data_IF_790996964775
#
_entry.id   IF_790996964775
#
_cell.length_a   1.000
_cell.length_b   1.000
_cell.length_c   1.000
_cell.angle_alpha   90.00
_cell.angle_beta   90.00
_cell.angle_gamma   90.00
#
_symmetry.space_group_name_H-M   'P 1'
#
loop_
_entity.id
_entity.type
_entity.pdbx_description
1 polymer ?
#
# COMPACT_ATOMS: atom_id res chain seq x y z
N UNK A 1 54.87 -37.88 -49.78
CA UNK A 1 55.02 -38.92 -49.52
C UNK A 1 55.42 -38.90 -48.01
N UNK A 2 54.92 -39.79 -47.71
CA UNK A 2 54.58 -39.92 -46.16
C UNK A 2 53.72 -39.16 -44.94
N UNK A 3 52.85 -39.64 -44.66
CA UNK A 3 51.61 -38.77 -43.58
C UNK A 3 52.45 -39.23 -42.09
N UNK A 4 51.79 -38.42 -40.96
CA UNK A 4 51.90 -38.70 -39.73
C UNK A 4 51.02 -38.54 -39.20
N UNK A 5 49.99 -39.19 -38.76
CA UNK A 5 48.90 -39.53 -38.27
C UNK A 5 49.55 -39.43 -36.24
N UNK A 6 48.94 -37.90 -35.86
CA UNK A 6 48.57 -38.00 -33.92
C UNK A 6 47.54 -38.23 -34.05
N UNK A 7 47.53 -39.50 -33.12
CA UNK A 7 45.83 -39.76 -32.21
C UNK A 7 46.23 -39.29 -31.03
N UNK A 8 45.08 -38.32 -30.61
CA UNK A 8 44.72 -38.09 -29.17
C UNK A 8 43.26 -38.37 -28.76
N UNK A 9 43.38 -39.66 -28.23
CA UNK A 9 42.63 -40.01 -27.47
C UNK A 9 41.69 -38.99 -26.24
N UNK A 10 40.75 -38.27 -26.25
CA UNK A 10 40.04 -37.30 -24.99
C UNK A 10 39.04 -38.48 -24.51
N UNK A 11 39.07 -38.10 -22.99
CA UNK A 11 38.64 -39.40 -21.57
C UNK A 11 37.13 -38.90 -22.01
N UNK A 12 36.02 -39.64 -21.76
CA UNK A 12 34.82 -39.39 -21.54
C UNK A 12 34.51 -38.35 -20.25
N UNK A 13 34.40 -37.29 -20.46
CA UNK A 13 33.91 -36.57 -19.04
C UNK A 13 32.43 -37.10 -18.60
N UNK A 14 32.44 -37.86 -17.54
CA UNK A 14 31.20 -37.72 -17.22
C UNK A 14 30.38 -36.57 -16.52
N UNK A 15 29.79 -36.00 -16.75
CA UNK A 15 29.09 -35.03 -16.50
C UNK A 15 28.07 -35.56 -15.61
N UNK A 16 28.07 -35.71 -14.09
CA UNK A 16 27.14 -35.90 -13.36
C UNK A 16 26.34 -34.66 -13.30
N UNK A 17 25.34 -34.88 -14.61
CA UNK A 17 24.26 -33.65 -14.04
C UNK A 17 23.58 -33.64 -12.63
N UNK A 18 23.97 -33.12 -11.58
CA UNK A 18 22.85 -32.63 -10.82
C UNK A 18 22.06 -32.18 -10.92
N UNK A 19 20.22 -32.85 -11.00
CA UNK A 19 19.18 -31.53 -10.74
C UNK A 19 19.10 -30.48 -9.90
N UNK A 20 19.61 -29.49 -10.30
CA UNK A 20 18.93 -28.36 -9.58
C UNK A 20 17.38 -28.30 -9.43
N UNK A 21 17.26 -29.03 -7.84
CA UNK A 21 15.63 -28.97 -7.22
C UNK A 21 15.76 -27.14 -7.33
N UNK A 22 15.01 -26.45 -8.29
CA UNK A 22 14.38 -25.39 -8.10
C UNK A 22 13.57 -25.52 -7.10
N UNK A 23 13.69 -25.08 -5.76
CA UNK A 23 12.96 -24.50 -4.86
C UNK A 23 11.04 -24.38 -5.68
N UNK A 24 10.55 -25.20 -5.47
CA UNK A 24 9.29 -24.64 -6.00
C UNK A 24 9.00 -23.79 -5.00
N UNK A 25 8.29 -21.97 -5.43
CA UNK A 25 7.69 -21.48 -4.84
C UNK A 25 6.28 -21.91 -3.81
N UNK A 26 6.11 -23.06 -3.66
CA UNK A 26 4.92 -23.60 -2.94
C UNK A 26 3.99 -22.70 -1.67
N UNK A 27 2.97 -22.28 -2.51
CA UNK A 27 1.91 -21.77 -1.91
C UNK A 27 1.69 -22.36 -0.81
N UNK A 28 1.73 -21.47 0.62
CA UNK A 28 1.31 -21.56 1.61
C UNK A 28 -0.02 -21.54 1.76
N UNK A 29 -1.41 -23.13 1.58
CA UNK A 29 -2.51 -22.41 1.90
C UNK A 29 -2.92 -21.66 3.26
N UNK A 30 -3.22 -20.71 3.19
CA UNK A 30 -4.29 -19.80 4.77
C UNK A 30 -4.98 -20.57 4.95
N UNK A 31 -5.16 -20.49 6.21
CA UNK A 31 -6.33 -21.04 7.08
C UNK A 31 -7.57 -20.40 6.67
N UNK A 32 -8.60 -21.08 7.10
CA UNK A 32 -9.74 -20.82 6.43
C UNK A 32 -10.15 -19.62 6.85
N UNK A 33 -10.99 -18.99 6.43
CA UNK A 33 -11.29 -17.16 7.41
C UNK A 33 -12.21 -17.84 8.45
N UNK A 34 -11.80 -16.95 8.88
CA UNK A 34 -12.06 -16.86 10.63
C UNK A 34 -13.46 -16.95 10.18
N UNK A 35 -14.45 -17.54 11.59
CA UNK A 35 -15.95 -17.98 11.65
C UNK A 35 -16.73 -16.64 11.63
N UNK A 36 -17.04 -16.19 10.81
CA UNK A 36 -18.03 -14.61 10.97
C UNK A 36 -17.74 -13.90 10.07
N UNK A 37 -16.47 -13.91 9.51
CA UNK A 37 -15.90 -13.27 8.39
C UNK A 37 -16.04 -13.79 6.97
N UNK A 38 -16.75 -13.19 5.92
CA UNK A 38 -16.38 -13.24 4.26
C UNK A 38 -14.87 -13.48 4.19
N UNK A 39 -14.37 -12.22 4.48
CA UNK A 39 -13.02 -12.18 4.19
C UNK A 39 -11.61 -11.94 4.78
N UNK A 40 -10.56 -11.88 5.37
CA UNK A 40 -9.66 -11.66 6.21
C UNK A 40 -8.41 -11.47 4.76
N UNK A 41 -7.63 -10.14 4.98
CA UNK A 41 -6.59 -10.44 4.03
C UNK A 41 -5.19 -9.27 5.41
N UNK A 42 -4.03 -10.09 5.37
CA UNK A 42 -3.05 -9.90 5.59
C UNK A 42 -1.95 -8.94 5.07
N UNK A 43 -2.01 -7.69 4.85
CA UNK A 43 -0.97 -6.72 3.83
C UNK A 43 0.24 -6.82 4.97
N UNK A 44 1.56 -6.86 4.84
CA UNK A 44 3.00 -6.78 4.92
C UNK A 44 3.25 -5.80 4.15
N UNK A 45 4.40 -5.04 4.37
CA UNK A 45 5.52 -3.89 3.62
C UNK A 45 6.51 -4.15 4.79
N UNK A 46 7.76 -4.15 3.90
CA UNK A 46 9.45 -4.70 4.74
C UNK A 46 9.94 -4.19 3.51
N UNK A 47 10.08 -3.01 3.03
CA UNK A 47 10.87 -2.39 1.96
C UNK A 47 12.52 -1.97 2.52
N UNK A 48 13.46 -1.88 1.57
CA UNK A 48 14.55 -1.19 1.89
C UNK A 48 14.85 -0.10 0.99
N UNK A 49 15.13 0.60 0.74
CA UNK A 49 15.76 1.12 -0.37
C UNK A 49 16.14 3.26 -0.25
N UNK A 50 16.80 3.33 -0.63
CA UNK A 50 17.18 4.78 -1.08
C UNK A 50 15.79 5.82 -2.06
N UNK A 51 15.20 6.45 -1.67
CA UNK A 51 14.00 7.13 -1.92
C UNK A 51 14.78 8.15 -3.53
N UNK A 52 16.03 8.29 -2.80
CA UNK A 52 16.43 9.82 -3.82
C UNK A 52 17.55 8.83 -4.80
N UNK A 53 17.35 7.46 -4.90
CA UNK A 53 18.30 6.97 -6.09
C UNK A 53 17.62 6.14 -6.79
N UNK A 54 17.98 6.31 -8.44
CA UNK A 54 16.86 5.71 -9.41
C UNK A 54 17.43 4.07 -9.42
N UNK A 55 16.93 3.05 -10.43
CA UNK A 55 15.45 3.73 -11.12
C UNK A 55 14.36 4.09 -10.38
N UNK A 56 13.42 5.17 -10.57
CA UNK A 56 12.43 5.33 -10.05
C UNK A 56 11.06 4.76 -10.57
N UNK A 57 10.49 3.85 -9.96
CA UNK A 57 9.07 3.43 -10.38
C UNK A 57 8.14 4.53 -11.16
N UNK A 58 7.13 4.17 -12.11
CA UNK A 58 6.11 4.79 -12.80
C UNK A 58 5.51 5.51 -11.94
N UNK A 59 5.64 7.30 -12.18
CA UNK A 59 4.52 8.16 -11.21
C UNK A 59 5.47 8.50 -9.93
N UNK A 60 6.79 7.85 -9.81
CA UNK A 60 7.61 8.58 -8.51
C UNK A 60 8.80 9.26 -9.59
N UNK A 61 9.13 10.32 -8.73
CA UNK A 61 10.52 11.22 -9.09
C UNK A 61 10.98 11.57 -7.80
N UNK A 62 12.75 11.81 -7.95
CA UNK A 62 13.01 12.13 -6.67
C UNK A 62 12.70 13.57 -6.24
N UNK A 63 12.38 14.62 -7.23
CA UNK A 63 11.40 15.94 -6.90
C UNK A 63 10.31 15.53 -6.39
N UNK A 64 9.65 14.63 -6.10
CA UNK A 64 8.55 14.33 -5.50
C UNK A 64 8.52 14.95 -3.93
N UNK A 65 7.44 15.72 -3.34
CA UNK A 65 7.62 16.56 -1.80
C UNK A 65 7.40 15.20 -1.19
N UNK A 66 6.86 14.00 -1.20
CA UNK A 66 6.84 13.27 -0.22
C UNK A 66 7.52 12.22 -0.45
N UNK A 67 8.88 12.14 -1.72
CA UNK A 67 9.01 10.85 -1.35
C UNK A 67 10.20 9.90 -0.63
N UNK A 68 10.01 10.81 0.57
CA UNK A 68 10.84 10.61 1.96
C UNK A 68 9.91 9.99 2.73
N UNK A 69 8.52 10.01 2.11
CA UNK A 69 7.70 9.23 2.93
C UNK A 69 7.00 8.24 2.41
N UNK A 70 7.51 7.55 1.30
CA UNK A 70 7.10 6.68 0.31
C UNK A 70 6.24 6.64 -0.32
N UNK A 71 5.86 8.19 -0.58
CA UNK A 71 4.52 8.08 -1.50
C UNK A 71 5.32 9.27 -2.49
N UNK A 72 4.30 9.11 -3.70
CA UNK A 72 5.11 9.64 -5.29
C UNK A 72 3.73 10.74 -5.51
N UNK A 73 3.73 11.45 -6.36
CA UNK A 73 3.25 12.89 -7.11
C UNK A 73 2.11 11.99 -8.32
N UNK A 74 3.05 11.36 -8.70
CA UNK A 74 2.26 10.01 -9.69
C UNK A 74 0.82 9.32 -9.63
N UNK A 75 -0.17 10.00 -8.72
CA UNK A 75 -1.12 8.81 -8.37
C UNK A 75 -1.94 8.95 -9.46
N UNK A 76 -1.63 9.32 -10.98
CA UNK A 76 -1.98 9.01 -12.23
C UNK A 76 -1.90 7.55 -13.01
N UNK A 77 -0.25 7.37 -12.58
CA UNK A 77 0.33 6.32 -13.07
C UNK A 77 -0.51 4.88 -12.03
N UNK A 78 -1.41 5.27 -10.83
CA UNK A 78 -1.68 3.94 -10.49
C UNK A 78 -3.15 4.26 -10.65
N UNK A 79 -4.05 5.49 -11.16
CA UNK A 79 -5.36 4.86 -11.88
C UNK A 79 -5.50 4.69 -12.82
N UNK A 80 -4.56 5.27 -14.10
CA UNK A 80 -4.59 5.15 -15.67
C UNK A 80 -3.50 3.57 -15.50
N UNK A 81 -2.86 3.50 -14.76
CA UNK A 81 -1.94 2.40 -15.47
C UNK A 81 -2.08 1.33 -14.41
N UNK A 82 -2.79 1.04 -13.08
CA UNK A 82 -2.51 0.02 -12.26
C UNK A 82 -4.30 0.16 -12.39
N UNK A 83 -5.01 0.64 -12.18
CA UNK A 83 -6.93 0.48 -12.03
C UNK A 83 -7.03 0.93 -13.18
N UNK A 84 -6.80 1.69 -14.48
CA UNK A 84 -6.92 1.07 -16.20
C UNK A 84 -8.38 1.81 -15.74
N UNK A 85 -8.43 3.31 -14.79
CA UNK A 85 -9.58 4.20 -14.78
C UNK A 85 -9.28 5.54 -15.91
N UNK A 86 -10.38 6.03 -16.59
CA UNK A 86 -10.21 6.99 -17.60
C UNK A 86 -10.46 8.45 -16.38
N UNK A 87 -10.07 9.34 -17.45
CA UNK A 87 -9.92 10.82 -16.73
C UNK A 87 -11.23 11.24 -15.66
N UNK A 88 -12.14 10.89 -16.34
CA UNK A 88 -14.04 10.90 -15.71
C UNK A 88 -13.97 10.30 -14.62
N UNK A 89 -13.47 8.88 -14.16
CA UNK A 89 -13.40 8.36 -13.32
C UNK A 89 -12.45 8.71 -11.77
N UNK A 90 -11.16 9.17 -12.94
CA UNK A 90 -9.74 9.90 -11.66
C UNK A 90 -11.31 11.13 -11.03
N UNK A 91 -11.71 11.92 -12.35
CA UNK A 91 -12.05 13.49 -11.34
C UNK A 91 -13.62 12.83 -10.48
N UNK A 92 -14.22 12.36 -10.55
CA UNK A 92 -15.05 11.05 -9.89
C UNK A 92 -14.65 11.15 -8.50
N UNK A 93 -13.50 10.12 -8.60
CA UNK A 93 -12.85 9.89 -7.24
C UNK A 93 -12.12 10.81 -6.75
N UNK A 94 -11.71 12.45 -7.39
CA UNK A 94 -11.08 13.05 -6.76
C UNK A 94 -12.56 14.12 -5.71
N UNK A 95 -13.37 14.02 -6.75
CA UNK A 95 -15.00 14.68 -6.03
C UNK A 95 -15.01 14.05 -4.85
N UNK A 96 -15.24 12.35 -4.71
CA UNK A 96 -15.39 11.42 -3.64
C UNK A 96 -14.61 11.74 -2.81
N UNK A 97 -12.98 12.32 -2.90
CA UNK A 97 -12.23 12.12 -2.11
C UNK A 97 -12.42 13.32 -1.32
N UNK A 98 -13.13 14.79 -1.87
CA UNK A 98 -13.45 15.83 -1.01
C UNK A 98 -14.63 16.46 -0.42
N UNK A 99 -15.46 15.73 -0.64
CA UNK A 99 -16.87 15.60 -0.19
C UNK A 99 -16.51 14.27 0.83
N UNK A 100 -15.83 13.20 0.51
CA UNK A 100 -15.75 12.42 2.40
C UNK A 100 -15.04 13.80 3.19
N UNK A 101 -13.83 14.02 2.91
CA UNK A 101 -13.60 15.14 4.08
C UNK A 101 -13.87 16.24 4.36
N UNK A 102 -15.18 16.90 3.75
CA UNK A 102 -16.59 17.90 3.78
C UNK A 102 -16.91 16.81 5.11
N UNK A 103 -18.07 15.98 4.36
CA UNK A 103 -18.60 15.36 5.10
C UNK A 103 -18.65 14.87 6.31
N UNK A 104 -17.31 14.19 6.63
CA UNK A 104 -17.26 13.39 7.45
C UNK A 104 -16.01 13.82 8.51
N UNK A 105 -15.28 14.86 8.02
CA UNK A 105 -14.55 15.67 8.81
C UNK A 105 -14.35 17.15 9.22
N UNK A 106 -15.75 17.22 8.26
CA UNK A 106 -16.01 18.91 8.27
C UNK A 106 -14.93 19.69 7.55
N UNK A 107 -14.07 19.17 6.84
CA UNK A 107 -12.77 19.54 6.00
C UNK A 107 -12.91 20.02 4.73
N UNK A 108 -12.96 21.49 4.42
CA UNK A 108 -13.60 22.34 2.71
C UNK A 108 -11.92 21.96 2.69
N UNK A 109 -11.55 21.01 1.82
CA UNK A 109 -10.20 20.79 1.06
C UNK A 109 -10.03 21.90 0.13
N UNK A 110 -10.70 22.88 -0.49
CA UNK A 110 -10.15 23.82 -1.24
C UNK A 110 -10.23 25.13 -0.50
N UNK A 111 -11.06 25.67 0.38
CA UNK A 111 -10.51 26.40 1.06
C UNK A 111 -9.42 26.44 2.50
N UNK A 112 -9.00 25.20 2.97
CA UNK A 112 -7.73 24.95 3.40
C UNK A 112 -6.44 24.99 2.44
N UNK A 113 -6.46 24.77 1.14
CA UNK A 113 -5.45 24.90 0.29
C UNK A 113 -5.30 26.68 0.02
N UNK A 114 -6.39 27.13 0.28
CA UNK A 114 -6.47 28.97 -0.41
C UNK A 114 -5.77 29.69 1.13
N UNK A 115 -5.66 28.76 2.43
CA UNK A 115 -5.79 29.56 3.35
C UNK A 115 -4.11 29.10 4.06
N UNK A 116 -3.43 27.93 2.86
CA UNK A 116 -2.20 27.59 3.37
C UNK A 116 -2.22 26.22 4.35
N UNK A 117 -3.53 25.96 5.34
CA UNK A 117 -3.55 25.46 6.27
C UNK A 117 -3.03 24.01 5.55
N UNK A 118 -3.76 23.37 4.50
CA UNK A 118 -2.92 21.79 3.81
C UNK A 118 -2.85 22.01 2.79
N UNK A 119 -2.58 21.00 2.28
CA UNK A 119 -2.18 20.92 0.98
C UNK A 119 -3.00 19.40 0.49
N UNK A 120 -4.06 19.34 -0.81
CA UNK A 120 -4.76 18.19 -0.97
C UNK A 120 -3.70 17.61 -2.45
N UNK A 121 -3.51 16.90 -2.11
CA UNK A 121 -3.01 15.79 -3.29
C UNK A 121 -2.95 14.71 -3.91
N UNK A 122 -2.79 13.97 -4.91
CA UNK A 122 -3.00 12.44 -5.40
C UNK A 122 -1.36 11.95 -5.03
N UNK A 123 -1.47 10.73 -4.92
CA UNK A 123 -0.50 9.92 -4.82
C UNK A 123 -0.81 8.39 -5.12
N UNK A 124 0.62 7.72 -5.32
CA UNK A 124 0.98 6.37 -5.41
C UNK A 124 1.74 6.00 -4.16
N UNK A 125 1.58 5.04 -3.93
CA UNK A 125 2.82 4.33 -2.94
C UNK A 125 4.36 3.71 -3.85
N UNK A 126 5.25 4.13 -3.46
CA UNK A 126 6.41 3.59 -4.42
C UNK A 126 6.75 2.01 -4.00
N UNK A 127 6.22 1.28 -5.43
CA UNK A 127 6.51 0.12 -5.24
C UNK A 127 7.79 -0.97 -4.54
N UNK A 128 8.97 -0.23 -3.93
CA UNK A 128 9.52 -0.74 -3.28
C UNK A 128 9.63 -0.76 -1.89
N UNK A 129 8.26 -0.13 -1.18
CA UNK A 129 8.23 -0.57 0.12
C UNK A 129 7.59 -1.95 0.24
N UNK A 130 7.41 -2.54 -0.90
CA UNK A 130 7.10 -3.87 -0.71
C UNK A 130 6.12 -4.62 -0.22
N UNK A 131 4.93 -3.80 -0.49
CA UNK A 131 3.39 -4.35 0.15
C UNK A 131 3.31 -5.66 -1.06
N UNK A 132 3.02 -6.59 0.37
CA UNK A 132 2.17 -7.89 -0.62
C UNK A 132 1.48 -8.22 0.68
N UNK A 133 0.44 -8.79 0.17
CA UNK A 133 -0.53 -10.01 1.07
C UNK A 133 0.44 -10.99 0.96
N UNK A 134 0.51 -11.34 2.54
CA UNK A 134 1.11 -12.18 3.05
C UNK A 134 0.30 -13.41 3.64
N UNK A 135 -0.99 -13.17 4.08
CA UNK A 135 -2.20 -14.26 4.35
C UNK A 135 -3.74 -13.23 3.92
N UNK A 136 -4.43 -14.52 3.09
CA UNK A 136 -5.71 -14.58 2.61
C UNK A 136 -6.60 -15.50 2.86
N UNK A 137 -7.41 -15.03 3.71
CA UNK A 137 -8.34 -16.42 4.36
C UNK A 137 -9.22 -17.43 2.88
N UNK A 138 -9.27 -18.47 2.89
CA UNK A 138 -9.77 -19.41 1.91
C UNK A 138 -8.72 -19.53 0.76
N UNK A 139 -7.72 -18.47 0.65
CA UNK A 139 -6.95 -18.85 -0.41
C UNK A 139 -5.37 -19.37 0.14
N UNK A 140 -4.78 -20.31 -1.49
CA UNK A 140 -3.14 -20.36 -0.85
C UNK A 140 -2.16 -18.86 -1.39
N UNK A 141 -2.02 -18.18 -0.59
CA UNK A 141 -0.58 -17.51 -0.90
C UNK A 141 0.87 -17.88 -1.09
N UNK A 142 1.53 -17.35 -2.03
CA UNK A 142 2.53 -17.60 -2.53
C UNK A 142 3.39 -16.99 -1.44
N UNK A 143 4.70 -17.65 -1.43
CA UNK A 143 5.63 -17.45 -0.05
C UNK A 143 6.15 -15.55 -0.53
N UNK A 144 5.94 -15.33 -1.54
CA UNK A 144 6.39 -14.21 -2.26
C UNK A 144 5.42 -13.19 -1.71
N UNK A 145 3.98 -13.29 -1.49
CA UNK A 145 2.56 -12.54 -1.74
C UNK A 145 2.11 -12.60 -2.74
N UNK A 146 1.00 -11.83 -2.76
CA UNK A 146 0.02 -11.29 -3.85
C UNK A 146 0.92 -9.64 -3.55
N UNK A 147 1.26 -8.90 -5.24
CA UNK A 147 1.66 -8.08 -4.82
C UNK A 147 0.79 -6.42 -4.54
N UNK A 148 0.70 -6.33 -3.71
CA UNK A 148 0.05 -4.61 -3.36
C UNK A 148 0.28 -3.51 -4.38
N UNK A 149 -0.53 -2.71 -4.89
CA UNK A 149 -0.68 -0.88 -5.67
C UNK A 149 -1.52 0.05 -4.48
N UNK A 150 -1.10 0.52 -4.14
CA UNK A 150 -1.57 1.59 -3.30
C UNK A 150 -1.46 3.15 -4.13
N UNK A 151 -2.75 4.04 -4.03
CA UNK A 151 -2.51 4.95 -4.54
C UNK A 151 -4.08 5.90 -4.24
N UNK A 152 -4.14 6.98 -4.05
CA UNK A 152 -5.78 8.15 -3.80
C UNK A 152 -5.10 8.94 -3.98
N UNK A 153 -6.08 9.69 -2.54
CA UNK A 153 -5.90 11.26 -2.73
C UNK A 153 -5.60 11.18 -1.26
N UNK A 154 -5.14 12.43 -1.24
CA UNK A 154 -4.70 13.07 0.42
C UNK A 154 -4.74 14.11 0.96
N UNK A 155 -5.22 14.86 2.63
CA UNK A 155 -5.11 16.25 2.66
C UNK A 155 -4.46 16.22 3.42
N UNK A 156 -2.92 16.70 3.20
CA UNK A 156 -2.07 16.71 4.51
C UNK A 156 -1.96 18.18 4.89
N UNK A 157 -2.08 18.04 6.43
CA UNK A 157 -2.19 19.13 7.28
C UNK A 157 -0.52 19.95 7.50
N UNK A 158 -0.52 21.19 7.11
CA UNK A 158 0.57 22.12 6.81
C UNK A 158 0.46 23.17 8.12
N UNK A 159 -1.14 23.72 9.06
CA UNK A 159 -0.95 24.52 9.85
C UNK A 159 -0.56 24.55 11.06
N UNK A 160 0.48 25.04 11.52
CA UNK A 160 1.04 25.06 12.85
C UNK A 160 0.60 24.70 14.10
N UNK A 161 -0.98 25.06 13.87
CA UNK A 161 -1.82 24.91 15.30
C UNK A 161 -2.57 23.31 14.55
N UNK A 162 -1.98 23.24 13.92
CA UNK A 162 -3.43 22.19 12.74
C UNK A 162 -4.60 22.61 12.78
N UNK A 163 -5.58 21.76 12.29
CA UNK A 163 -6.99 22.06 11.75
C UNK A 163 -8.04 21.08 12.59
N UNK A 164 -8.86 21.78 12.89
CA UNK A 164 -9.88 21.12 14.02
C UNK A 164 -10.60 20.01 12.96
N UNK A 165 -10.86 19.19 13.44
CA UNK A 165 -11.62 18.20 12.32
C UNK A 165 -13.37 18.23 13.12
N UNK A 166 -14.68 17.76 12.55
CA UNK A 166 -15.37 17.59 13.09
C UNK A 166 -15.74 16.06 13.42
N UNK A 167 -16.35 15.83 14.67
CA UNK A 167 -16.30 14.57 15.25
C UNK A 167 -17.28 13.57 14.37
N UNK A 168 -16.77 12.40 14.39
CA UNK A 168 -17.06 11.04 13.65
C UNK A 168 -18.28 10.64 14.61
N UNK A 169 -18.84 9.56 14.28
CA UNK A 169 -19.61 8.96 15.03
C UNK A 169 -19.76 8.45 16.26
N UNK A 170 -18.47 8.24 16.66
CA UNK A 170 -17.61 7.31 17.91
C UNK A 170 -16.64 8.82 18.53
N UNK A 171 -16.42 9.67 18.25
CA UNK A 171 -15.43 10.46 18.73
C UNK A 171 -16.72 11.71 19.51
N UNK A 172 -15.44 12.41 20.64
CA UNK A 172 -15.74 13.72 21.58
C UNK A 172 -16.57 14.64 20.20
N UNK A 173 -17.93 15.20 20.74
CA UNK A 173 -18.41 15.91 20.29
C UNK A 173 -17.73 17.15 19.93
N UNK A 174 -16.83 17.42 20.71
CA UNK A 174 -15.99 18.71 20.81
C UNK A 174 -15.03 18.83 19.53
N UNK A 175 -15.26 17.75 18.64
CA UNK A 175 -14.02 17.50 17.51
C UNK A 175 -12.45 17.35 18.34
N UNK A 176 -11.63 17.22 17.32
CA UNK A 176 -10.40 17.23 17.77
C UNK A 176 -9.54 17.62 16.45
N UNK A 177 -8.32 17.80 16.97
CA UNK A 177 -7.13 19.07 15.96
C UNK A 177 -6.26 17.51 15.36
N UNK A 178 -6.69 17.50 14.28
CA UNK A 178 -5.73 17.03 13.53
C UNK A 178 -3.95 18.36 13.08
N UNK A 179 -2.99 17.07 14.00
CA UNK A 179 -1.37 18.07 14.03
C UNK A 179 -1.61 18.19 12.82
N UNK A 180 -0.06 19.49 12.56
CA UNK A 180 0.63 19.63 11.23
C UNK A 180 1.10 18.04 11.09
N UNK A 181 2.06 17.63 9.90
CA UNK A 181 2.27 16.46 9.44
C UNK A 181 1.68 15.83 9.27
N UNK A 182 -0.04 15.35 10.22
CA UNK A 182 -0.80 14.51 9.49
C UNK A 182 -1.44 14.71 7.98
N UNK A 183 -2.12 14.01 7.71
CA UNK A 183 -2.68 12.90 6.70
C UNK A 183 -4.13 12.44 6.79
N UNK A 184 -5.27 12.64 6.22
CA UNK A 184 -6.21 12.09 6.02
C UNK A 184 -5.75 11.32 4.35
N UNK A 185 -6.34 10.41 3.87
CA UNK A 185 -6.06 9.43 2.82
C UNK A 185 -7.65 8.91 2.95
N UNK A 186 -7.28 8.70 1.32
CA UNK A 186 -8.59 8.34 0.48
C UNK A 186 -8.21 7.39 -0.82
N UNK A 187 -8.33 6.28 -0.85
CA UNK A 187 -7.52 5.58 -2.17
C UNK A 187 -8.21 4.21 -2.47
N UNK A 188 -7.59 3.35 -3.08
CA UNK A 188 -7.64 2.55 -3.23
C UNK A 188 -6.46 0.99 -2.95
N UNK A 189 -6.50 -0.39 -2.65
CA UNK A 189 -5.90 -1.58 -3.05
C UNK A 189 -6.17 -1.69 -3.95
N UNK A 190 -5.56 -2.07 -5.02
CA UNK A 190 -4.71 -2.77 -5.93
C UNK A 190 -4.13 -4.13 -5.77
N UNK A 191 -4.92 -5.52 -5.29
CA UNK A 191 -3.98 -7.05 -4.98
C UNK A 191 -3.97 -7.71 -6.31
N UNK A 192 -3.15 -8.15 -6.77
CA UNK A 192 -3.31 -8.62 -8.41
C UNK A 192 -2.46 -10.25 -7.58
N UNK A 193 -3.90 -11.51 -7.81
CA UNK A 193 -3.77 -12.27 -7.48
C UNK A 193 -2.96 -12.99 -8.66
N UNK A 194 -2.62 -14.08 -8.05
CA UNK A 194 -1.73 -14.93 -9.41
C UNK A 194 -1.80 -16.23 -9.17
N UNK A 195 -2.01 -17.04 -10.02
CA UNK A 195 -2.07 -18.75 -9.88
C UNK A 195 -3.56 -18.68 -10.61
N UNK A 196 -4.04 -20.86 -10.61
CA UNK A 196 -5.02 -20.73 -11.40
C UNK A 196 -6.27 -19.75 -10.80
N UNK A 197 -6.86 -18.41 -10.29
CA UNK A 197 -7.28 -18.25 -9.68
C UNK A 197 -7.00 -16.82 -9.66
N UNK A 198 -5.99 -16.12 -11.02
CA UNK A 198 -5.22 -15.42 -11.33
C UNK A 198 -6.70 -13.81 -11.64
N UNK A 199 -6.57 -12.47 -10.92
CA UNK A 199 -7.51 -11.68 -10.62
C UNK A 199 -7.17 -10.64 -10.29
N UNK A 200 -7.69 -9.30 -10.17
CA UNK A 200 -6.98 -8.07 -9.47
C UNK A 200 -8.56 -7.97 -8.37
N UNK A 201 -7.91 -7.74 -7.14
CA UNK A 201 -9.30 -7.69 -6.10
C UNK A 201 -9.00 -5.99 -5.68
N UNK A 202 -9.82 -5.22 -6.08
CA UNK A 202 -10.22 -3.31 -5.77
C UNK A 202 -10.44 -3.41 -4.39
N UNK A 203 -9.94 -2.75 -3.07
CA UNK A 203 -9.80 -2.67 -1.75
C UNK A 203 -10.19 -1.02 -2.02
N UNK A 204 -11.51 -0.45 -1.59
CA UNK A 204 -11.41 1.15 -1.67
C UNK A 204 -11.12 1.77 -0.06
N UNK A 205 -10.72 2.43 0.56
CA UNK A 205 -10.26 2.89 1.33
C UNK A 205 -10.33 4.70 1.87
N UNK A 206 -10.81 4.80 3.49
CA UNK A 206 -11.40 5.97 3.87
C UNK A 206 -10.58 6.41 5.48
N UNK A 207 -9.78 7.22 5.51
CA UNK A 207 -9.09 7.35 6.79
C UNK A 207 -10.09 7.72 7.84
N UNK A 208 -10.43 7.06 8.80
CA UNK A 208 -11.50 6.83 9.79
C UNK A 208 -10.51 7.77 10.89
N UNK A 209 -9.60 8.44 10.49
CA UNK A 209 -8.47 9.12 11.66
C UNK A 209 -7.13 10.06 10.77
N UNK A 210 -6.84 11.24 10.88
CA UNK A 210 -5.38 11.13 10.76
C UNK A 210 -4.48 10.46 10.86
N UNK A 211 -3.51 9.61 9.57
CA UNK A 211 -2.70 9.38 9.86
C UNK A 211 -1.13 10.43 10.22
N UNK A 212 -0.99 10.27 11.84
CA UNK A 212 -0.15 11.44 11.91
C UNK A 212 1.11 10.57 12.38
N UNK A 213 2.25 11.77 12.32
CA UNK A 213 3.86 11.08 12.71
C UNK A 213 3.53 10.38 13.88
N UNK A 214 4.68 9.42 13.94
CA UNK A 214 4.68 8.64 15.08
C UNK A 214 5.06 9.14 16.64
N UNK A 215 4.23 9.08 17.49
CA UNK A 215 4.23 9.96 18.48
C UNK A 215 5.61 9.27 19.84
N UNK A 216 5.59 8.35 19.20
CA UNK A 216 7.28 7.36 20.59
C UNK A 216 6.57 5.91 20.59
N UNK A 217 5.32 5.96 19.61
CA UNK A 217 4.63 4.45 19.85
C UNK A 217 5.24 3.49 19.00
N UNK A 218 6.03 3.32 18.11
CA UNK A 218 7.08 2.72 17.48
C UNK A 218 6.04 2.43 16.06
N UNK A 219 5.35 3.38 15.36
CA UNK A 219 4.59 3.38 14.33
C UNK A 219 3.60 4.15 14.64
N UNK A 220 2.60 4.13 13.19
CA UNK A 220 2.06 5.42 13.27
C UNK A 220 0.68 4.34 12.67
N UNK A 221 -0.24 4.57 13.86
CA UNK A 221 -1.33 3.72 13.69
C UNK A 221 -2.31 4.09 12.40
N UNK A 222 -3.06 2.44 11.70
CA UNK A 222 -3.58 2.64 10.31
C UNK A 222 -5.15 2.37 10.58
N UNK A 223 -6.06 2.91 10.11
CA UNK A 223 -7.50 3.00 10.63
C UNK A 223 -8.42 3.00 9.25
N UNK A 224 -8.71 2.43 8.44
CA UNK A 224 -9.64 2.94 7.81
C UNK A 224 -10.75 1.94 8.02
N UNK A 225 -12.00 2.09 6.85
CA UNK A 225 -13.36 2.00 6.72
C UNK A 225 -12.89 1.40 5.08
N UNK A 226 -13.17 -0.03 4.74
CA UNK A 226 -12.91 -0.27 3.45
C UNK A 226 -14.56 -0.80 2.88
N UNK A 227 -14.14 -0.67 1.45
CA UNK A 227 -15.60 -1.34 0.16
C UNK A 227 -14.79 -2.29 -0.54
N UNK A 228 -14.86 -3.54 -0.84
CA UNK A 228 -14.78 -3.81 -2.05
C UNK A 228 -15.79 -4.89 -3.35
N UNK A 229 -16.04 -4.36 -4.39
CA UNK A 229 -16.95 -5.35 -4.83
C UNK A 229 -17.13 -6.70 -4.66
N UNK A 230 -16.05 -7.50 -4.39
CA UNK A 230 -15.70 -8.78 -4.02
C UNK A 230 -16.18 -9.16 -2.33
N UNK A 231 -15.72 -8.33 -1.58
CA UNK A 231 -16.27 -8.47 0.02
C UNK A 231 -17.27 -7.66 0.81
N UNK A 232 -17.33 -7.00 -0.04
CA UNK A 232 -18.28 -5.82 0.47
C UNK A 232 -17.65 -4.70 1.26
N UNK A 233 -18.49 -4.37 2.74
CA UNK A 233 -17.96 -3.50 3.65
C UNK A 233 -17.11 -4.23 4.42
N UNK A 234 -15.79 -3.17 5.22
CA UNK A 234 -15.08 -3.64 5.87
C UNK A 234 -14.46 -2.47 6.69
N UNK A 235 -12.87 -3.12 6.96
CA UNK A 235 -12.40 -2.35 7.84
C UNK A 235 -10.52 -2.52 7.49
N UNK A 236 -9.90 -1.97 8.09
CA UNK A 236 -8.63 -2.14 7.95
C UNK A 236 -7.86 -1.26 9.27
N UNK A 237 -7.19 -2.30 10.06
CA UNK A 237 -6.46 -1.76 11.59
C UNK A 237 -4.80 -2.55 10.85
N UNK A 238 -4.07 -1.34 11.58
CA UNK A 238 -2.28 -1.66 11.37
C UNK A 238 -1.74 -0.76 11.93
N UNK A 239 -0.29 -0.70 11.52
CA UNK A 239 0.87 0.05 12.09
C UNK A 239 1.65 0.23 10.89
N UNK A 240 2.12 1.08 10.26
CA UNK A 240 3.55 1.58 9.69
C UNK A 240 4.61 1.76 10.60
N UNK A 241 5.70 1.96 10.15
CA UNK A 241 6.81 2.13 10.80
C UNK A 241 7.96 2.71 9.82
N UNK A 242 8.84 3.88 9.79
CA UNK A 242 9.13 4.32 8.88
C UNK A 242 10.50 5.00 9.25
N UNK A 243 11.66 4.60 8.74
CA UNK A 243 13.03 4.67 9.41
C UNK A 243 14.02 4.78 8.26
N UNK A 244 13.91 5.90 8.73
CA UNK A 244 15.11 6.54 7.25
C UNK A 244 16.82 6.74 8.09
N UNK A 245 18.01 6.24 7.77
CA UNK A 245 18.94 6.15 8.20
C UNK A 245 20.15 7.20 7.74
N UNK A 246 21.13 7.03 8.57
CA UNK A 246 22.31 8.25 7.74
C UNK A 246 22.48 8.39 6.49
N UNK A 247 22.74 7.51 5.98
CA UNK A 247 22.57 7.18 4.88
C UNK A 247 21.65 7.51 3.63
N UNK A 248 20.41 7.85 4.12
CA UNK A 248 19.12 8.49 2.89
C UNK A 248 18.30 7.02 2.57
N UNK A 249 18.93 5.75 3.47
CA UNK A 249 17.86 4.54 3.00
C UNK A 249 16.81 4.88 4.28
N UNK A 250 15.40 4.59 3.47
CA UNK A 250 14.07 4.23 3.78
C UNK A 250 14.54 2.80 4.37
N UNK A 251 13.68 2.50 5.30
CA UNK A 251 13.05 1.41 6.21
C UNK A 251 11.89 1.07 6.27
N UNK A 252 10.82 0.72 5.88
CA UNK A 252 9.53 0.59 5.85
C UNK A 252 9.49 -1.26 6.15
N UNK A 253 8.15 -0.91 7.20
CA UNK A 253 7.51 -1.78 7.97
C UNK A 253 5.89 -1.84 8.08
N UNK A 254 5.54 -2.33 7.19
CA UNK A 254 3.72 -2.30 7.69
C UNK A 254 3.01 -3.50 7.85
N UNK A 255 2.44 -3.39 8.55
CA UNK A 255 1.60 -4.69 8.65
C UNK A 255 -0.28 -4.11 9.20
N UNK A 256 -1.06 -4.43 7.89
CA UNK A 256 -2.81 -4.18 7.59
C UNK A 256 -2.77 -5.19 7.81
N UNK A 257 -4.45 -5.56 8.93
CA UNK A 257 -5.11 -6.52 8.96
C UNK A 257 -6.36 -6.32 8.05
N UNK A 258 -6.77 -6.23 7.09
CA UNK A 258 -8.42 -6.32 6.63
C UNK A 258 -9.14 -7.13 7.00
N UNK A 259 -10.72 -6.98 7.19
CA UNK A 259 -11.45 -7.98 7.47
C UNK A 259 -13.16 -7.04 6.47
N UNK A 260 -13.38 -8.31 6.48
CA UNK A 260 -14.89 -7.98 5.96
C UNK A 260 -16.04 -9.13 6.14
N UNK A 261 -17.11 -8.78 6.82
CA UNK A 261 -17.40 -7.27 7.46
C UNK A 261 -15.99 -6.72 8.75
N UNK A 262 -16.63 -5.29 8.84
CA UNK A 262 -15.42 -4.75 9.84
C UNK A 262 -15.93 -5.70 11.18
N UNK A 263 -14.91 -5.84 12.10
CA UNK A 263 -15.10 -6.28 13.32
C UNK A 263 -16.17 -5.73 14.09
N UNK A 264 -17.27 -6.77 14.37
CA UNK A 264 -18.52 -6.56 15.70
C UNK A 264 -17.84 -5.86 16.68
N UNK A 265 -17.18 -4.75 17.01
CA UNK A 265 -17.12 -4.39 18.72
C UNK A 265 -17.95 -5.29 18.85
N UNK A 266 -16.73 -6.22 20.25
CA UNK A 266 -17.53 -7.08 21.16
C UNK A 266 -18.28 -5.98 22.27
N UNK A 267 -19.34 -6.25 22.12
CA UNK A 267 -20.74 -5.50 23.06
C UNK A 267 -20.80 -5.93 23.95
#
# INVERSE_FOLDING_TARGET
MALARLGASIPALLLAMVPWLVAGDEAECAQATPRGLRQQVVVIGDGVYNPLVGPFPDGCSPGDPFITQGFCSGGDAFFSGVLKYGDDEVAAMERNARAYLLEDHGLDAAELEATGQAVFFNYTLDPRLGLVVSAMGGECVPRRGYAVRDGGFGLAITADRGVMLRGGIDRPRNGYTAERGSALLFGAYSIKVTGSAARRVVVRYKATAPVAQDRGLGGVPISYALSSEEWGEGQALGVNADETTLNGTMRHADRVVMTFPPYAEAS
#
